data_IF_018118013591
#
_entry.id   IF_018118013591
#
_cell.length_a   1.000
_cell.length_b   1.000
_cell.length_c   1.000
_cell.angle_alpha   90.00
_cell.angle_beta   90.00
_cell.angle_gamma   90.00
#
_symmetry.space_group_name_H-M   'P 1'
#
loop_
_entity.id
_entity.type
_entity.pdbx_description
1 polymer ?
#
# COMPACT_ATOMS: atom_id res chain seq x y z
N UNK A 1 -13.52 9.26 4.32
CA UNK A 1 -12.34 9.49 3.55
C UNK A 1 -11.03 10.36 4.09
N UNK A 2 -9.54 9.78 3.12
CA UNK A 2 -8.81 10.56 3.18
C UNK A 2 -7.80 11.12 1.94
N UNK A 3 -7.56 12.52 1.91
CA UNK A 3 -6.96 12.74 0.28
C UNK A 3 -5.63 13.46 0.81
N UNK A 4 -4.61 13.54 -0.14
CA UNK A 4 -3.50 14.02 0.10
C UNK A 4 -3.50 15.15 -0.31
N UNK A 5 -3.14 16.52 0.00
CA UNK A 5 -3.30 17.70 -0.30
C UNK A 5 -2.36 18.13 -1.39
N UNK A 6 -1.92 18.66 -2.70
CA UNK A 6 -1.03 19.47 -3.26
C UNK A 6 -0.44 20.62 -2.77
N UNK A 7 1.14 20.75 -2.52
CA UNK A 7 1.85 21.65 -2.40
C UNK A 7 2.11 22.87 -3.34
N UNK A 8 1.67 22.47 -4.29
CA UNK A 8 1.89 23.57 -5.68
C UNK A 8 1.73 24.79 -4.89
N UNK A 9 0.80 25.14 -4.40
CA UNK A 9 -0.03 26.68 -3.99
C UNK A 9 0.13 27.10 -2.54
N UNK A 10 1.27 26.22 -1.86
CA UNK A 10 0.70 26.01 -0.53
C UNK A 10 2.12 26.77 0.19
N UNK A 11 2.17 28.29 0.83
CA UNK A 11 3.64 28.49 1.00
C UNK A 11 4.16 28.35 2.51
N UNK A 12 4.73 26.87 2.34
CA UNK A 12 5.15 26.62 3.87
C UNK A 12 6.67 27.21 4.31
N UNK A 13 6.43 26.97 5.75
CA UNK A 13 7.86 27.76 6.23
C UNK A 13 8.75 27.36 6.23
N UNK A 14 8.85 25.82 6.28
CA UNK A 14 10.09 25.08 6.41
C UNK A 14 10.36 24.50 4.94
N UNK A 15 9.94 24.67 3.89
CA UNK A 15 9.94 24.23 2.52
C UNK A 15 10.69 24.61 1.55
N UNK A 16 12.01 24.27 0.71
CA UNK A 16 11.75 24.50 -0.25
C UNK A 16 11.38 23.99 -1.37
N UNK A 17 10.35 24.64 -2.00
CA UNK A 17 9.81 24.48 -3.46
C UNK A 17 10.67 23.46 -4.36
N UNK A 18 11.61 23.50 -4.09
CA UNK A 18 12.67 22.21 -5.36
C UNK A 18 13.13 21.08 -4.70
N UNK A 19 13.07 20.77 -3.30
CA UNK A 19 13.74 19.53 -3.17
C UNK A 19 12.17 18.59 -2.12
N UNK A 20 11.62 18.46 -3.04
CA UNK A 20 10.13 18.28 -2.58
C UNK A 20 9.04 17.13 -3.01
N UNK A 21 8.08 16.62 -1.66
CA UNK A 21 7.06 16.17 -1.91
C UNK A 21 5.66 16.85 -2.72
N UNK A 22 5.44 16.57 -3.84
CA UNK A 22 4.48 16.91 -4.63
C UNK A 22 2.92 17.36 -3.49
N UNK A 23 3.14 16.42 -2.30
CA UNK A 23 1.82 16.47 -1.76
C UNK A 23 2.49 16.34 -0.33
N UNK A 24 1.68 16.41 0.53
CA UNK A 24 1.14 16.37 1.57
C UNK A 24 0.30 16.02 2.71
N UNK A 25 0.11 15.29 3.87
CA UNK A 25 -0.38 14.52 4.85
C UNK A 25 -1.46 13.83 4.05
N UNK A 26 -2.09 12.49 4.52
CA UNK A 26 -3.94 11.97 4.41
C UNK A 26 -4.50 13.21 5.25
N UNK A 27 -5.10 14.33 4.67
CA UNK A 27 -5.76 14.99 5.72
C UNK A 27 -7.13 14.05 5.30
N UNK A 28 -8.59 14.30 6.24
CA UNK A 28 -9.24 14.03 6.17
C UNK A 28 -10.72 15.20 5.40
N UNK A 29 -11.42 14.40 4.76
CA UNK A 29 -12.69 15.69 4.16
C UNK A 29 -13.32 15.85 5.59
N UNK A 30 -13.96 16.96 5.43
CA UNK A 30 -14.70 17.03 6.56
C UNK A 30 -15.86 17.57 5.90
N UNK A 31 -15.99 18.04 4.69
CA UNK A 31 -17.21 17.79 3.78
C UNK A 31 -17.20 17.87 2.47
N UNK A 32 -17.49 17.42 1.95
CA UNK A 32 -17.76 17.86 0.17
C UNK A 32 -18.94 19.07 -0.10
N UNK A 33 -18.74 20.26 -0.26
CA UNK A 33 -19.16 21.70 -0.90
C UNK A 33 -19.84 21.61 -1.79
N UNK A 34 -19.46 21.17 -3.11
CA UNK A 34 -19.32 21.16 -4.36
C UNK A 34 -18.65 19.60 -5.12
N UNK A 35 -19.21 19.32 -6.05
CA UNK A 35 -19.10 17.95 -6.78
C UNK A 35 -17.13 18.03 -6.99
N UNK A 36 -17.04 19.64 -7.35
CA UNK A 36 -15.66 20.02 -7.67
C UNK A 36 -14.64 20.52 -6.57
N UNK A 37 -15.13 20.55 -5.24
CA UNK A 37 -14.83 21.83 -4.11
C UNK A 37 -14.87 20.64 -2.39
N UNK A 38 -14.19 20.33 -2.28
CA UNK A 38 -14.25 19.69 -0.83
C UNK A 38 -13.72 20.80 0.47
N UNK A 39 -14.21 20.91 1.48
CA UNK A 39 -13.17 21.25 2.48
C UNK A 39 -12.48 19.97 3.56
N UNK A 40 -11.44 20.12 3.87
CA UNK A 40 -10.63 19.40 4.72
C UNK A 40 -10.29 19.60 5.95
N UNK A 41 -9.87 18.80 6.96
CA UNK A 41 -9.57 18.90 8.32
C UNK A 41 -7.94 19.33 7.95
N UNK A 42 -7.74 20.24 8.25
CA UNK A 42 -6.56 21.35 8.01
C UNK A 42 -5.52 21.09 9.76
N UNK A 43 -4.18 20.15 10.01
CA UNK A 43 -3.74 21.01 11.36
C UNK A 43 -3.00 22.30 11.56
N UNK A 44 -3.02 22.43 12.94
CA UNK A 44 -2.76 24.10 13.23
C UNK A 44 -1.46 24.44 12.75
N UNK A 45 -0.17 23.39 12.42
CA UNK A 45 0.78 23.50 11.82
C UNK A 45 1.31 24.19 10.57
N UNK A 46 0.04 24.03 9.80
CA UNK A 46 0.15 24.28 8.58
C UNK A 46 -0.31 26.07 7.88
N UNK A 47 -0.45 25.98 9.19
CA UNK A 47 -0.78 27.91 9.46
C UNK A 47 -2.37 27.95 8.51
N UNK A 48 -2.97 29.63 8.87
CA UNK A 48 -4.47 30.01 8.24
C UNK A 48 -4.04 30.05 7.24
N UNK A 49 -4.34 28.70 6.71
CA UNK A 49 -4.68 28.30 5.44
C UNK A 49 -6.22 28.13 5.42
N UNK A 50 -6.92 28.17 3.88
CA UNK A 50 -8.76 27.95 3.40
C UNK A 50 -8.71 26.77 3.83
N UNK A 51 -9.67 26.17 4.52
CA UNK A 51 -9.88 24.24 4.44
C UNK A 51 -10.39 23.76 3.22
N UNK A 52 -10.76 24.78 2.30
CA UNK A 52 -11.46 24.55 1.33
C UNK A 52 -10.85 24.75 -0.05
N UNK A 53 -10.22 23.37 -0.67
CA UNK A 53 -9.86 22.89 -1.88
C UNK A 53 -10.95 22.57 -2.79
N UNK A 54 -10.10 22.73 -4.61
CA UNK A 54 -10.48 22.31 -5.30
C UNK A 54 -10.01 21.04 -5.68
N UNK A 55 -10.58 20.01 -6.10
CA UNK A 55 -10.47 18.57 -6.44
C UNK A 55 -9.05 18.33 -6.92
N UNK A 56 -8.49 19.20 -8.21
CA UNK A 56 -7.37 19.50 -8.87
C UNK A 56 -6.09 19.38 -7.59
N UNK A 57 -6.59 19.91 -6.42
CA UNK A 57 -5.28 19.72 -5.98
C UNK A 57 -5.11 19.01 -4.38
N UNK A 58 -6.06 17.95 -4.91
CA UNK A 58 -6.24 16.79 -4.02
C UNK A 58 -5.80 15.31 -4.84
N UNK A 59 -5.09 14.81 -3.98
CA UNK A 59 -4.87 13.28 -4.59
C UNK A 59 -5.73 12.51 -3.93
N UNK A 60 -6.49 11.49 -4.21
CA UNK A 60 -7.23 10.43 -3.38
C UNK A 60 -5.64 10.00 -2.59
N UNK A 61 -6.24 9.79 -1.14
CA UNK A 61 -5.25 8.83 -0.78
C UNK A 61 -5.66 7.46 -0.52
N UNK A 62 -5.72 6.85 -1.95
CA UNK A 62 -5.91 5.43 -1.77
C UNK A 62 -5.16 4.99 -0.92
N UNK A 63 -5.79 4.21 0.24
CA UNK A 63 -5.69 3.23 0.97
C UNK A 63 -6.02 1.90 -0.21
N UNK A 64 -4.96 2.17 -1.07
CA UNK A 64 -5.60 1.05 -1.94
C UNK A 64 -4.70 -0.26 -0.81
N UNK A 65 -5.28 -1.21 -0.40
CA UNK A 65 -4.89 -2.39 -0.36
C UNK A 65 -4.07 -2.64 -2.13
N UNK A 66 -3.10 -2.39 -2.39
CA UNK A 66 -2.22 -3.12 -2.75
C UNK A 66 -1.78 -3.94 -2.04
N UNK A 67 -2.34 -4.91 -2.02
CA UNK A 67 -1.01 -6.13 -1.70
C UNK A 67 -0.19 -5.81 -2.06
N UNK A 68 1.21 -5.33 -1.70
CA UNK A 68 2.50 -5.67 -1.68
C UNK A 68 2.43 -6.52 -3.09
N UNK A 69 3.01 -6.16 -4.37
CA UNK A 69 2.78 -7.35 -5.67
C UNK A 69 3.75 -8.63 -4.90
N UNK A 70 3.99 -8.89 -4.15
CA UNK A 70 4.73 -10.42 -3.55
C UNK A 70 3.73 -10.64 -1.91
N UNK A 71 2.55 -9.66 -1.84
CA UNK A 71 1.71 -10.14 -0.05
C UNK A 71 0.21 -10.79 -0.49
N UNK A 72 0.08 -11.62 -0.56
CA UNK A 72 -1.19 -12.50 -1.00
C UNK A 72 -2.23 -12.11 0.05
N UNK A 73 -3.77 -11.62 -0.44
CA UNK A 73 -4.71 -11.39 0.10
C UNK A 73 -5.33 -12.26 1.26
N UNK A 74 -5.17 -11.72 2.52
CA UNK A 74 -4.77 -12.17 4.36
C UNK A 74 -6.26 -13.26 4.43
N UNK A 75 -7.06 -13.84 2.95
CA UNK A 75 -8.23 -14.88 3.03
C UNK A 75 -7.83 -15.95 2.12
N UNK A 76 -6.85 -15.95 1.13
CA UNK A 76 -6.80 -16.82 0.24
C UNK A 76 -5.86 -18.40 1.22
N UNK A 77 -6.64 -19.37 0.96
CA UNK A 77 -6.00 -20.65 0.80
C UNK A 77 -4.93 -21.15 0.40
N UNK A 78 -3.50 -21.49 0.99
CA UNK A 78 -2.48 -22.31 0.12
C UNK A 78 -2.79 -23.75 -0.14
N UNK A 79 -2.69 -23.80 -1.38
CA UNK A 79 -2.77 -25.03 -2.19
C UNK A 79 -2.09 -26.17 -1.87
N UNK A 80 -0.76 -25.23 -2.20
CA UNK A 80 1.12 -25.65 -2.54
C UNK A 80 1.96 -24.90 -2.82
N UNK A 81 3.24 -25.26 -2.20
CA UNK A 81 4.57 -24.31 -2.41
C UNK A 81 5.32 -25.22 -3.71
N UNK A 82 5.10 -24.31 -4.76
CA UNK A 82 5.82 -24.82 -5.89
C UNK A 82 7.23 -24.56 -5.93
N UNK A 83 8.31 -23.44 -5.32
CA UNK A 83 9.55 -23.01 -5.19
C UNK A 83 9.86 -22.49 -3.82
N UNK A 84 11.19 -22.17 -3.93
CA UNK A 84 11.71 -21.30 -3.18
C UNK A 84 12.71 -20.40 -3.27
N UNK A 85 12.91 -19.16 -3.45
CA UNK A 85 14.25 -18.28 -3.38
C UNK A 85 14.78 -17.34 -2.41
N UNK A 86 15.84 -16.90 -2.57
CA UNK A 86 16.51 -15.98 -1.57
C UNK A 86 16.66 -14.80 -2.22
N UNK A 87 16.13 -13.56 -1.75
CA UNK A 87 15.88 -12.22 -2.02
C UNK A 87 16.16 -11.33 -1.18
N UNK A 88 17.52 -10.72 -1.15
CA UNK A 88 18.02 -9.60 -0.66
C UNK A 88 18.15 -10.12 1.17
N UNK A 89 18.48 -11.08 1.67
CA UNK A 89 18.21 -11.99 2.15
C UNK A 89 17.10 -12.99 2.88
N UNK A 90 16.31 -12.65 2.53
CA UNK A 90 14.63 -12.93 2.73
C UNK A 90 13.98 -13.91 1.78
N UNK A 91 14.23 -14.97 2.55
CA UNK A 91 13.42 -16.52 1.67
C UNK A 91 12.02 -16.45 1.19
N UNK A 92 11.85 -16.18 0.11
CA UNK A 92 10.42 -16.28 -0.18
C UNK A 92 9.87 -18.07 -1.02
N UNK A 93 8.76 -17.77 -0.73
CA UNK A 93 7.99 -19.27 -1.76
C UNK A 93 7.46 -18.99 -2.55
N UNK A 94 7.52 -19.76 -3.85
CA UNK A 94 6.79 -19.55 -4.96
C UNK A 94 5.32 -20.68 -4.57
N UNK A 95 4.12 -19.77 -4.12
CA UNK A 95 2.52 -20.59 -3.48
C UNK A 95 1.61 -20.15 -4.83
N UNK A 96 0.96 -21.57 -4.81
CA UNK A 96 -0.44 -21.68 -5.50
C UNK A 96 -1.50 -21.41 -4.58
N UNK A 97 -2.56 -21.00 -4.74
CA UNK A 97 -3.53 -20.38 -4.40
C UNK A 97 -4.59 -21.39 -4.63
N UNK A 98 -5.64 -21.70 -3.79
CA UNK A 98 -6.59 -22.94 -3.70
C UNK A 98 -7.73 -22.50 -4.91
N UNK A 99 -8.16 -22.87 -5.74
CA UNK A 99 -9.11 -22.25 -6.96
C UNK A 99 -8.25 -21.31 -7.65
N UNK A 100 -7.00 -21.31 -7.89
CA UNK A 100 -6.94 -20.44 -8.90
C UNK A 100 -5.71 -21.48 -9.72
N UNK A 101 -5.44 -20.72 -11.32
CA UNK A 101 -4.27 -21.27 -11.60
C UNK A 101 -3.22 -20.91 -11.25
N UNK A 102 -2.32 -22.20 -11.68
CA UNK A 102 -0.55 -22.30 -11.53
C UNK A 102 -0.16 -20.79 -12.10
N UNK A 103 -0.47 -20.23 -13.07
CA UNK A 103 -0.59 -18.64 -13.20
C UNK A 103 -0.43 -17.89 -12.69
N UNK A 104 -1.44 -17.87 -11.74
CA UNK A 104 -1.63 -16.74 -10.47
C UNK A 104 -0.73 -16.80 -9.39
N UNK A 105 0.29 -17.86 -9.17
CA UNK A 105 1.27 -17.96 -8.14
C UNK A 105 2.03 -17.00 -7.72
N UNK A 106 2.16 -16.81 -6.65
CA UNK A 106 2.77 -15.47 -5.98
C UNK A 106 3.89 -15.50 -5.07
N UNK A 107 5.01 -14.87 -4.74
CA UNK A 107 6.03 -15.10 -4.01
C UNK A 107 5.65 -14.28 -2.94
N UNK A 108 5.77 -15.27 -1.73
CA UNK A 108 5.37 -14.70 -0.23
C UNK A 108 6.67 -15.12 0.21
N UNK A 109 6.78 -13.75 1.51
CA UNK A 109 7.69 -14.29 2.41
C UNK A 109 7.81 -15.17 3.23
N UNK A 110 8.48 -15.71 3.79
CA UNK A 110 8.49 -17.00 4.91
C UNK A 110 7.44 -17.05 6.32
N UNK A 111 7.96 -15.25 6.35
CA UNK A 111 6.66 -14.70 7.85
C UNK A 111 5.30 -14.86 7.83
N UNK A 112 5.14 -14.69 5.97
CA UNK A 112 3.35 -14.17 6.17
C UNK A 112 3.24 -15.54 5.61
N UNK A 113 3.46 -16.79 5.16
CA UNK A 113 3.13 -18.15 5.46
C UNK A 113 2.86 -18.75 6.95
N UNK A 114 1.41 -18.86 7.02
CA UNK A 114 0.56 -19.70 7.76
C UNK A 114 0.37 -20.68 7.40
N UNK A 115 1.48 -21.60 6.59
CA UNK A 115 1.05 -23.05 6.21
C UNK A 115 2.46 -23.61 6.86
N UNK A 116 3.15 -23.76 7.76
CA UNK A 116 4.11 -24.76 8.16
C UNK A 116 4.63 -25.55 7.77
N UNK A 117 3.63 -26.47 7.73
CA UNK A 117 3.20 -27.91 7.10
C UNK A 117 3.58 -27.83 5.70
N UNK A 118 3.02 -26.81 5.19
CA UNK A 118 3.62 -27.27 3.68
C UNK A 118 4.74 -26.70 3.48
N UNK A 119 5.59 -25.43 3.98
CA UNK A 119 6.61 -25.84 4.06
C UNK A 119 7.20 -26.74 4.14
N UNK A 120 7.46 -27.43 5.44
CA UNK A 120 7.91 -28.65 5.80
C UNK A 120 7.83 -29.69 4.48
N UNK A 121 6.86 -29.98 3.90
CA UNK A 121 7.26 -31.13 3.25
C UNK A 121 7.70 -30.57 1.93
N UNK A 122 7.62 -29.19 1.14
CA UNK A 122 8.26 -29.22 0.00
C UNK A 122 9.80 -29.17 0.44
N UNK A 123 10.90 -28.50 2.32
CA UNK A 123 11.95 -28.95 2.47
C UNK A 123 12.27 -30.74 2.56
N UNK A 124 11.22 -31.12 2.62
CA UNK A 124 11.41 -33.01 2.96
C UNK A 124 11.97 -33.01 1.52
N UNK A 125 10.83 -32.95 0.51
CA UNK A 125 10.92 -33.17 -0.75
C UNK A 125 12.15 -32.99 -1.50
N UNK A 126 12.97 -31.69 -1.31
CA UNK A 126 13.24 -31.27 -2.00
C UNK A 126 14.99 -31.69 -1.42
N UNK A 127 15.18 -32.68 -0.25
CA UNK A 127 16.26 -32.89 0.38
C UNK A 127 16.31 -34.41 -0.17
N UNK A 128 15.96 -34.99 -0.83
CA UNK A 128 16.32 -36.41 -1.58
C UNK A 128 16.60 -36.44 -2.32
#
# INVERSE_FOLDING_TARGET
DRVYLSTKNIRMKFYNKKLGPKYIGPFSVAQVINPVTVRLILPRWLGNIHPVFHINLLKECFTQSEPLPNVPPKHLEIDKILDCRINKGNTQYLVRWKGYPEAEASWVKSQDIRADRLVSEFHKRSNT
#
